data_IF_563618916267
#
_entry.id   IF_563618916267
#
_cell.length_a   1.000
_cell.length_b   1.000
_cell.length_c   1.000
_cell.angle_alpha   90.00
_cell.angle_beta   90.00
_cell.angle_gamma   90.00
#
_symmetry.space_group_name_H-M   'P 1'
#
loop_
_entity.id
_entity.type
_entity.pdbx_description
1 polymer ?
#
# COMPACT_ATOMS: atom_id res chain seq x y z
N UNK A 1 5.63 -14.10 -30.73
CA UNK A 1 3.85 -14.31 -29.42
C UNK A 1 4.50 -13.17 -28.67
N UNK A 2 3.30 -12.20 -28.33
CA UNK A 2 3.32 -10.83 -27.67
C UNK A 2 1.94 -11.44 -27.07
N UNK A 3 2.68 -11.89 -25.43
CA UNK A 3 1.75 -11.54 -24.05
C UNK A 3 1.37 -10.50 -23.90
N UNK A 4 -0.04 -9.76 -24.65
CA UNK A 4 -0.82 -9.02 -24.38
C UNK A 4 -1.16 -9.25 -23.07
N UNK A 5 -0.44 -8.03 -22.20
CA UNK A 5 -0.76 -8.31 -20.58
C UNK A 5 -1.87 -7.51 -20.70
N UNK A 6 -2.98 -7.80 -20.07
CA UNK A 6 -4.40 -7.51 -20.20
C UNK A 6 -4.15 -6.44 -18.66
N UNK A 7 -3.99 -5.40 -18.75
CA UNK A 7 -3.84 -4.82 -17.73
C UNK A 7 -5.36 -4.33 -16.99
N UNK A 8 -6.11 -5.51 -16.33
CA UNK A 8 -7.13 -5.14 -15.74
C UNK A 8 -7.22 -3.90 -15.65
N UNK A 9 -8.38 -3.39 -15.66
CA UNK A 9 -8.48 -1.85 -15.27
C UNK A 9 -8.54 -1.23 -13.74
N UNK A 10 -7.36 -0.64 -13.53
CA UNK A 10 -7.27 -0.48 -11.92
C UNK A 10 -8.47 0.95 -11.81
N UNK A 11 -8.84 0.00 -10.91
CA UNK A 11 -10.73 0.34 -10.10
C UNK A 11 -11.25 1.33 -10.72
N UNK A 12 -11.96 1.66 -11.67
CA UNK A 12 -12.97 2.76 -12.30
C UNK A 12 -13.59 3.57 -10.78
N UNK A 13 -13.16 4.56 -10.99
CA UNK A 13 -14.21 5.31 -9.43
C UNK A 13 -15.43 5.59 -10.44
N UNK A 14 -17.01 4.91 -10.03
CA UNK A 14 -17.85 5.26 -10.17
C UNK A 14 -18.46 6.47 -10.39
N UNK A 15 -18.03 7.40 -9.08
CA UNK A 15 -18.22 8.15 -8.94
C UNK A 15 -17.50 9.70 -7.69
N UNK A 16 -17.44 10.65 -7.86
CA UNK A 16 -16.67 12.02 -7.52
C UNK A 16 -16.97 12.13 -6.00
N UNK A 17 -16.51 10.64 -5.22
CA UNK A 17 -16.62 10.79 -3.24
C UNK A 17 -15.37 11.85 -2.98
N UNK A 18 -16.13 12.40 -2.29
CA UNK A 18 -14.69 13.99 -1.89
C UNK A 18 -14.00 12.73 -0.88
N UNK A 19 -14.76 11.76 -0.01
CA UNK A 19 -14.37 11.12 0.64
C UNK A 19 -13.10 9.95 0.10
N UNK A 20 -13.23 9.38 -0.85
CA UNK A 20 -12.32 8.83 -1.73
C UNK A 20 -10.75 9.37 -1.55
N UNK A 21 -10.90 10.89 -2.01
CA UNK A 21 -9.36 11.69 -2.47
C UNK A 21 -9.08 12.09 -1.35
N UNK A 22 -9.86 12.48 -0.19
CA UNK A 22 -9.42 12.78 1.19
C UNK A 22 -8.64 11.34 2.03
N UNK A 23 -8.75 10.41 1.92
CA UNK A 23 -8.61 8.84 2.17
C UNK A 23 -7.09 8.99 0.93
N UNK A 24 -7.24 9.12 -0.18
CA UNK A 24 -6.31 8.86 -0.73
C UNK A 24 -4.84 9.43 -0.67
N UNK A 25 -5.13 10.98 -0.19
CA UNK A 25 -4.07 12.03 0.12
C UNK A 25 -3.80 11.86 1.48
N UNK A 26 -4.79 11.10 2.72
CA UNK A 26 -4.00 10.15 3.63
C UNK A 26 -2.84 9.44 3.69
N UNK A 27 -3.61 8.39 2.91
CA UNK A 27 -2.56 7.03 2.74
C UNK A 27 -1.69 7.36 1.98
N UNK A 28 -1.07 8.85 0.91
CA UNK A 28 -0.06 9.06 0.51
C UNK A 28 1.00 9.63 1.44
N UNK A 29 0.31 10.84 2.18
CA UNK A 29 0.72 11.58 3.29
C UNK A 29 1.33 10.38 4.38
N UNK A 30 0.86 9.38 4.62
CA UNK A 30 1.03 8.19 5.43
C UNK A 30 2.14 7.50 4.97
N UNK A 31 2.48 7.59 4.03
CA UNK A 31 3.79 6.62 3.31
C UNK A 31 3.17 5.06 2.84
N UNK A 32 1.55 5.01 2.78
CA UNK A 32 1.17 4.06 2.44
C UNK A 32 1.10 3.32 0.99
N UNK A 33 1.03 5.04 0.03
CA UNK A 33 1.16 4.74 -1.34
C UNK A 33 2.71 5.10 -1.77
N UNK A 34 3.90 4.67 -2.52
CA UNK A 34 5.01 5.19 -2.75
C UNK A 34 5.71 5.53 -1.56
N UNK A 35 5.56 4.80 -0.71
CA UNK A 35 6.48 4.51 0.23
C UNK A 35 7.77 3.95 0.10
N UNK A 36 9.31 4.65 0.71
CA UNK A 36 10.40 3.85 -0.24
C UNK A 36 10.73 2.14 0.31
N UNK A 37 10.16 1.90 2.15
CA UNK A 37 10.32 0.93 2.40
C UNK A 37 8.83 0.13 3.04
N UNK A 38 9.28 -1.48 2.76
CA UNK A 38 7.96 -2.43 2.87
C UNK A 38 8.48 -3.23 3.79
N UNK A 39 7.13 -3.67 4.29
CA UNK A 39 6.75 -4.36 5.17
C UNK A 39 7.07 -6.10 4.63
N UNK A 40 7.59 -6.45 5.40
CA UNK A 40 8.32 -8.12 5.36
C UNK A 40 6.74 -9.15 5.25
N UNK A 41 5.76 -8.49 5.91
CA UNK A 41 4.80 -9.75 6.71
C UNK A 41 3.64 -9.48 5.46
N UNK A 42 3.16 -7.96 5.67
CA UNK A 42 1.84 -7.93 5.13
C UNK A 42 2.08 -6.93 3.03
N UNK A 43 3.56 -6.35 3.20
CA UNK A 43 3.92 -5.99 1.59
C UNK A 43 3.46 -4.87 2.07
N UNK A 44 2.89 -4.09 2.95
CA UNK A 44 2.82 -2.42 2.77
C UNK A 44 3.85 -1.67 2.53
N UNK A 45 4.09 -0.18 2.21
CA UNK A 45 4.89 0.63 2.05
C UNK A 45 4.72 1.36 2.92
N UNK A 46 5.97 2.39 3.12
CA UNK A 46 6.11 3.26 4.23
C UNK A 46 7.11 4.04 4.10
N UNK A 47 6.89 5.29 4.40
CA UNK A 47 8.03 6.49 4.46
C UNK A 47 9.56 6.34 5.39
N UNK A 48 9.57 5.18 6.54
CA UNK A 48 10.47 5.03 7.23
C UNK A 48 10.60 3.83 6.91
N UNK A 49 11.76 3.36 7.46
CA UNK A 49 12.07 2.14 7.61
C UNK A 49 11.78 1.77 9.01
N UNK A 50 11.89 2.12 10.57
CA UNK A 50 10.93 1.99 11.18
C UNK A 50 9.51 1.32 11.38
N UNK A 51 8.89 2.81 10.86
CA UNK A 51 7.86 1.97 10.38
C UNK A 51 6.89 0.70 10.00
N UNK A 52 7.77 0.97 9.20
CA UNK A 52 7.88 -0.45 8.10
C UNK A 52 7.92 -1.97 8.99
N UNK A 53 9.28 -1.76 9.77
CA UNK A 53 9.62 -2.90 10.91
C UNK A 53 8.34 -3.23 12.01
N UNK A 54 7.85 -2.07 12.29
CA UNK A 54 6.80 -1.70 12.96
C UNK A 54 5.21 -2.27 12.62
N UNK A 55 4.98 -2.15 11.50
CA UNK A 55 3.73 -3.14 10.71
C UNK A 55 3.20 -4.29 11.26
N UNK A 56 4.03 -4.96 11.25
CA UNK A 56 3.63 -5.75 11.65
C UNK A 56 4.78 -6.67 12.72
N UNK A 57 5.47 -5.99 13.45
CA UNK A 57 6.29 -6.75 14.67
C UNK A 57 6.06 -7.84 15.54
N UNK A 58 4.64 -7.87 15.64
CA UNK A 58 3.66 -8.69 16.59
C UNK A 58 3.87 -10.00 15.69
N UNK A 59 3.40 -10.09 14.68
CA UNK A 59 3.23 -11.29 13.63
C UNK A 59 4.74 -11.67 13.57
N UNK A 60 5.53 -10.98 12.90
CA UNK A 60 7.15 -11.80 12.70
C UNK A 60 7.11 -12.60 14.72
N UNK A 61 6.99 -11.82 15.27
CA UNK A 61 7.72 -12.67 16.50
C UNK A 61 6.89 -13.62 16.83
N UNK A 62 5.64 -14.31 16.10
CA UNK A 62 4.96 -15.75 16.53
C UNK A 62 5.28 -16.28 15.72
N UNK A 63 5.95 -16.31 14.91
CA UNK A 63 6.35 -17.57 13.75
C UNK A 63 8.03 -17.62 14.12
N UNK A 64 8.09 -17.73 15.31
CA UNK A 64 9.81 -18.53 15.91
C UNK A 64 9.26 -19.12 17.26
#
# INVERSE_FOLDING_TARGET
MLINREVSPVLIKASPNSTFDILLQRAQKEGRIGGKHRCGVCGMTHQSEGEALACCAKLRDKQR
#
